data_IF_921883287883
#
_entry.id   IF_921883287883
#
_cell.length_a   1.000
_cell.length_b   1.000
_cell.length_c   1.000
_cell.angle_alpha   90.00
_cell.angle_beta   90.00
_cell.angle_gamma   90.00
#
_symmetry.space_group_name_H-M   'P 1'
#
loop_
_entity.id
_entity.type
_entity.pdbx_description
1 polymer ?
#
# COMPACT_ATOMS: atom_id res chain seq x y z
N UNK A 1 -2.86 -13.32 9.88
CA UNK A 1 -2.85 -12.48 10.69
C UNK A 1 -3.98 -11.16 9.86
N UNK A 2 -4.98 -10.21 10.29
CA UNK A 2 -5.35 -9.02 9.23
C UNK A 2 -5.07 -7.84 9.15
N UNK A 3 -3.61 -7.18 8.56
CA UNK A 3 -3.20 -6.23 8.97
C UNK A 3 -2.65 -5.74 7.19
N UNK A 4 -2.40 -4.66 6.82
CA UNK A 4 -1.40 -4.15 6.07
C UNK A 4 -0.11 -3.89 6.37
N UNK A 5 0.53 -4.11 5.91
CA UNK A 5 2.32 -3.51 5.84
C UNK A 5 2.32 -2.07 6.20
N UNK A 6 1.47 -1.63 6.87
CA UNK A 6 1.79 -0.17 7.26
C UNK A 6 1.04 0.12 8.64
N UNK A 7 1.58 1.13 9.36
CA UNK A 7 1.08 1.47 11.01
C UNK A 7 1.95 1.25 11.56
N UNK A 8 1.83 0.33 13.05
CA UNK A 8 2.37 0.53 14.34
C UNK A 8 2.61 -0.69 14.34
N UNK A 9 3.67 -1.12 12.79
CA UNK A 9 4.19 -2.90 12.91
C UNK A 9 5.60 -2.88 13.06
N UNK A 10 6.42 -3.64 12.95
CA UNK A 10 7.90 -3.66 13.04
C UNK A 10 8.23 -3.46 11.42
N UNK A 11 7.73 -4.34 10.31
CA UNK A 11 7.88 -4.68 9.25
C UNK A 11 7.06 -3.64 8.30
N UNK A 12 7.89 -1.96 8.32
CA UNK A 12 6.80 -1.08 7.52
C UNK A 12 7.28 -1.22 6.34
N UNK A 13 6.07 -0.59 5.42
CA UNK A 13 6.66 -0.44 4.03
C UNK A 13 5.78 1.63 3.94
N UNK A 14 7.05 2.15 3.19
CA UNK A 14 6.61 2.80 3.11
C UNK A 14 5.59 3.44 1.61
N UNK A 15 4.22 4.16 1.89
CA UNK A 15 2.83 4.57 0.87
C UNK A 15 3.21 6.00 0.30
N UNK A 16 3.57 6.27 -0.93
CA UNK A 16 3.68 7.86 -1.50
C UNK A 16 1.58 8.32 -1.16
N UNK A 17 1.85 9.60 -0.42
CA UNK A 17 0.76 10.08 -0.09
C UNK A 17 0.49 10.84 -1.61
N UNK A 18 -1.22 11.13 -1.96
CA UNK A 18 -1.64 11.71 -3.06
C UNK A 18 -1.86 10.57 -4.07
N UNK A 19 -1.68 9.61 -4.48
CA UNK A 19 -1.51 9.05 -5.71
C UNK A 19 -2.19 8.11 -6.05
N UNK A 20 -3.51 7.91 -6.92
CA UNK A 20 -4.06 6.81 -6.85
C UNK A 20 -3.91 5.50 -6.47
N UNK A 21 -4.32 4.38 -6.07
CA UNK A 21 -4.09 2.92 -5.57
C UNK A 21 -5.41 2.14 -5.56
N UNK A 22 -5.14 0.79 -6.33
CA UNK A 22 -6.07 -0.56 -6.06
C UNK A 22 -5.53 -1.07 -5.31
N UNK A 23 -6.18 -1.54 -4.10
CA UNK A 23 -6.43 -2.30 -2.73
C UNK A 23 -7.63 -3.52 -3.70
N UNK A 24 -6.48 -4.90 -3.84
CA UNK A 24 -7.18 -6.13 -4.35
C UNK A 24 -7.59 -6.84 -3.12
N UNK A 25 -8.87 -7.48 -2.62
CA UNK A 25 -8.46 -8.30 -0.99
C UNK A 25 -8.59 -9.94 -1.69
N UNK A 26 -9.14 -10.04 -3.21
CA UNK A 26 -9.02 -11.07 -3.17
C UNK A 26 -7.69 -12.09 -3.44
N UNK A 27 -6.71 -11.07 -3.91
CA UNK A 27 -5.28 -11.34 -4.46
C UNK A 27 -4.52 -10.77 -3.45
N UNK A 28 -4.69 -10.20 -2.33
CA UNK A 28 -3.92 -9.87 -1.44
C UNK A 28 -2.94 -8.62 -1.62
N UNK A 29 -3.49 -7.82 -2.35
CA UNK A 29 -2.48 -7.06 -3.38
C UNK A 29 -3.06 -5.48 -3.35
N UNK A 30 -1.49 -4.88 -3.20
CA UNK A 30 -1.83 -2.87 -3.27
C UNK A 30 -0.98 -2.54 -4.10
N UNK A 31 -1.68 -1.81 -5.56
CA UNK A 31 -0.94 -1.64 -6.74
C UNK A 31 -1.08 0.25 -6.59
N UNK A 32 -0.15 0.57 -6.90
CA UNK A 32 -0.17 1.96 -7.57
C UNK A 32 -0.46 2.24 -9.46
N UNK A 33 -1.26 3.29 -9.42
CA UNK A 33 -1.91 3.75 -10.93
C UNK A 33 -1.22 4.08 -11.42
N UNK A 34 -0.65 5.26 -10.38
CA UNK A 34 0.27 6.41 -10.82
C UNK A 34 1.91 6.55 -10.20
N UNK A 35 2.59 7.40 -10.81
CA UNK A 35 3.79 7.05 -10.17
C UNK A 35 4.23 8.05 -8.47
N UNK A 36 4.88 7.21 -7.71
CA UNK A 36 4.81 7.77 -6.94
C UNK A 36 6.13 8.78 -6.36
N UNK A 37 7.00 9.19 -7.14
CA UNK A 37 7.79 10.14 -7.48
C UNK A 37 7.72 10.75 -8.59
N UNK A 38 8.28 12.06 -8.87
CA UNK A 38 8.21 12.75 -9.88
C UNK A 38 10.14 13.03 -10.30
#
# INVERSE_FOLDING_TARGET
SYGLSFGHIDDMCTLPYGVRARLDTQEASLTLLEAGVS
#
